data_IF_247965944124
#
_entry.id   IF_247965944124
#
_cell.length_a   1.000
_cell.length_b   1.000
_cell.length_c   1.000
_cell.angle_alpha   90.00
_cell.angle_beta   90.00
_cell.angle_gamma   90.00
#
_symmetry.space_group_name_H-M   'P 1'
#
loop_
_entity.id
_entity.type
_entity.pdbx_description
1 polymer ?
#
# COMPACT_ATOMS: atom_id res chain seq x y z
N UNK A 1 -13.39 50.86 -13.74
CA UNK A 1 -13.62 50.26 -12.89
C UNK A 1 -14.11 49.09 -12.49
N UNK A 2 -14.88 47.81 -13.26
CA UNK A 2 -15.13 46.81 -13.27
C UNK A 2 -14.47 45.82 -13.67
N UNK A 3 -13.27 45.90 -14.64
CA UNK A 3 -12.19 45.00 -15.06
C UNK A 3 -11.32 44.79 -13.72
N UNK A 4 -11.17 45.67 -13.01
CA UNK A 4 -10.01 45.60 -11.79
C UNK A 4 -10.29 44.41 -11.03
N UNK A 5 -11.26 44.65 -10.85
CA UNK A 5 -12.14 43.69 -9.83
C UNK A 5 -12.24 42.17 -9.89
N UNK A 6 -12.29 42.02 -10.88
CA UNK A 6 -12.56 40.37 -11.71
C UNK A 6 -10.65 40.10 -11.65
N UNK A 7 -9.56 40.45 -12.42
CA UNK A 7 -8.55 40.46 -12.35
C UNK A 7 -8.03 40.24 -10.45
N UNK A 8 -8.53 41.10 -9.65
CA UNK A 8 -8.46 40.81 -8.51
C UNK A 8 -9.18 39.09 -7.82
N UNK A 9 -10.09 38.68 -8.43
CA UNK A 9 -10.95 37.19 -7.64
C UNK A 9 -10.15 36.43 -8.44
N UNK A 10 -9.62 36.73 -9.68
CA UNK A 10 -8.48 35.30 -10.48
C UNK A 10 -7.74 35.14 -9.66
N UNK A 11 -7.02 35.94 -9.12
CA UNK A 11 -5.18 36.09 -8.45
C UNK A 11 -6.00 35.29 -7.15
N UNK A 12 -6.59 36.07 -6.34
CA UNK A 12 -6.58 35.17 -5.00
C UNK A 12 -7.44 33.65 -5.59
N UNK A 13 -8.36 33.16 -5.96
CA UNK A 13 -8.91 31.98 -6.16
C UNK A 13 -7.69 31.32 -6.68
N UNK A 14 -6.30 31.70 -7.46
CA UNK A 14 -5.41 30.76 -7.52
C UNK A 14 -4.22 30.70 -6.64
N UNK A 15 -4.36 31.70 -5.55
CA UNK A 15 -3.58 31.33 -4.41
C UNK A 15 -4.14 30.56 -3.47
N UNK A 16 -5.65 30.48 -3.29
CA UNK A 16 -6.25 29.55 -2.52
C UNK A 16 -5.98 28.33 -2.71
N UNK A 17 -6.15 27.90 -4.18
CA UNK A 17 -5.61 26.71 -4.62
C UNK A 17 -4.26 26.68 -4.35
N UNK A 18 -3.25 27.44 -3.77
CA UNK A 18 -1.62 26.98 -4.10
C UNK A 18 -1.66 26.18 -2.66
N UNK A 19 -2.49 27.13 -1.59
CA UNK A 19 -2.56 26.69 -0.48
C UNK A 19 -2.98 25.93 0.20
N UNK A 20 -3.52 24.85 -0.46
CA UNK A 20 -4.20 24.07 -0.19
C UNK A 20 -3.31 22.30 -0.68
N UNK A 21 -1.98 22.88 -1.33
CA UNK A 21 -0.86 22.33 -1.04
C UNK A 21 -0.15 22.09 -0.07
N UNK A 22 -1.09 22.28 1.08
CA UNK A 22 -0.50 22.21 2.60
C UNK A 22 -0.01 20.19 2.13
N UNK A 23 1.04 20.16 1.97
CA UNK A 23 2.33 18.79 1.92
C UNK A 23 1.78 18.11 3.26
N UNK A 24 1.02 17.19 3.23
CA UNK A 24 1.02 16.46 3.96
C UNK A 24 2.56 16.09 4.55
N UNK A 25 2.64 16.37 6.14
CA UNK A 25 4.24 16.42 6.49
C UNK A 25 3.93 14.49 6.07
N UNK A 26 4.47 14.16 5.26
CA UNK A 26 5.00 12.44 4.87
C UNK A 26 5.57 11.60 6.01
N UNK A 27 4.99 11.75 6.94
CA UNK A 27 5.62 11.22 8.42
C UNK A 27 5.79 9.38 7.39
N UNK A 28 7.08 9.42 7.58
CA UNK A 28 7.61 8.17 7.48
C UNK A 28 8.49 7.49 8.46
N UNK A 29 9.21 6.06 8.28
CA UNK A 29 9.72 5.72 9.19
C UNK A 29 8.91 5.33 10.75
N UNK A 30 9.90 5.58 11.15
CA UNK A 30 8.98 5.06 12.78
C UNK A 30 8.15 6.23 13.40
N UNK A 31 7.52 7.20 12.67
CA UNK A 31 6.57 8.24 12.35
C UNK A 31 5.38 8.20 12.56
N UNK A 32 5.16 6.70 11.46
CA UNK A 32 4.09 6.02 11.34
C UNK A 32 3.87 4.78 12.72
N UNK A 33 4.34 4.83 13.81
CA UNK A 33 3.74 3.94 14.22
C UNK A 33 2.88 3.65 15.05
N UNK A 34 1.91 2.90 15.24
CA UNK A 34 0.75 2.85 16.49
C UNK A 34 1.44 2.73 17.41
N UNK A 35 1.77 4.32 18.57
CA UNK A 35 2.13 3.44 19.98
C UNK A 35 1.11 2.85 21.33
N UNK A 36 0.15 3.10 20.64
CA UNK A 36 -0.98 2.53 21.43
C UNK A 36 -1.17 3.58 22.96
N UNK A 37 -2.01 2.63 23.43
CA UNK A 37 -2.20 3.55 25.05
C UNK A 37 -1.39 3.27 26.41
N UNK A 38 -0.75 4.31 26.51
CA UNK A 38 0.50 4.09 27.63
C UNK A 38 -0.18 3.39 28.86
N UNK A 39 -1.28 3.49 29.18
CA UNK A 39 -2.30 3.15 30.39
C UNK A 39 -2.94 1.73 30.26
N UNK A 40 -3.26 0.95 28.97
CA UNK A 40 -3.71 0.11 28.90
C UNK A 40 -2.27 -1.21 28.41
N UNK A 41 -3.12 -2.59 28.08
CA UNK A 41 -2.69 -3.57 28.01
C UNK A 41 -2.97 -3.15 26.33
N UNK A 42 -1.52 -3.07 25.32
CA UNK A 42 -1.72 -3.28 23.94
C UNK A 42 -1.46 -4.48 23.02
N UNK A 43 -2.27 -4.73 22.20
CA UNK A 43 -2.16 -5.97 21.83
C UNK A 43 -2.05 -5.73 20.25
N UNK A 44 -0.80 -5.87 19.60
CA UNK A 44 -0.98 -5.53 18.32
C UNK A 44 -0.66 -6.45 17.45
N UNK A 45 -1.60 -6.66 16.32
CA UNK A 45 -2.22 -7.67 15.24
C UNK A 45 -1.26 -7.79 14.10
N UNK A 46 -0.47 -8.50 14.05
CA UNK A 46 0.38 -8.00 12.83
C UNK A 46 0.16 -9.52 11.40
N UNK A 47 -0.62 -8.94 10.77
CA UNK A 47 -1.32 -9.81 9.46
C UNK A 47 0.36 -10.07 8.33
N UNK A 48 0.24 -11.15 8.34
CA UNK A 48 1.69 -11.86 7.43
C UNK A 48 1.04 -13.05 6.58
N UNK A 49 1.47 -13.34 5.31
CA UNK A 49 1.68 -14.81 4.63
C UNK A 49 2.85 -15.12 5.10
N UNK A 50 3.26 -16.20 4.90
CA UNK A 50 4.41 -17.31 5.07
C UNK A 50 4.58 -17.48 3.49
N UNK A 51 5.34 -17.49 2.60
CA UNK A 51 5.38 -18.01 1.09
C UNK A 51 6.65 -18.35 1.02
N UNK A 52 7.14 -20.39 0.91
CA UNK A 52 8.33 -20.18 1.00
C UNK A 52 8.32 -20.43 -0.41
N UNK A 53 9.92 -19.86 -0.98
CA UNK A 53 10.24 -19.79 -1.75
C UNK A 53 11.17 -21.37 -2.66
N UNK A 54 9.80 -22.46 -1.69
CA UNK A 54 10.49 -23.50 -2.58
C UNK A 54 10.65 -24.68 -1.45
N UNK A 55 9.42 -25.67 -1.03
CA UNK A 55 9.41 -26.24 -0.33
C UNK A 55 9.00 -27.55 -0.61
N UNK A 56 7.54 -28.14 -0.64
CA UNK A 56 6.58 -29.26 -1.23
C UNK A 56 5.97 -28.69 -2.45
N UNK A 57 6.43 -27.59 -3.30
CA UNK A 57 5.77 -26.59 -4.52
C UNK A 57 7.26 -25.92 -4.96
N UNK A 58 7.40 -26.22 -6.66
CA UNK A 58 8.20 -25.15 -6.41
C UNK A 58 8.11 -23.80 -6.52
N UNK A 59 9.17 -22.37 -7.04
CA UNK A 59 8.26 -21.35 -6.80
C UNK A 59 6.78 -20.69 -8.07
N UNK A 60 7.35 -21.27 -9.12
CA UNK A 60 6.60 -20.98 -10.22
C UNK A 60 5.02 -22.14 -9.75
N UNK A 61 5.37 -23.11 -9.15
CA UNK A 61 4.04 -23.55 -8.75
C UNK A 61 3.20 -22.71 -7.37
N UNK A 62 4.22 -22.75 -6.79
CA UNK A 62 3.89 -21.33 -6.14
C UNK A 62 3.04 -20.09 -6.08
N UNK A 63 3.52 -19.34 -7.29
CA UNK A 63 3.45 -18.41 -7.37
C UNK A 63 1.96 -17.96 -8.13
N UNK A 64 1.59 -19.07 -9.12
CA UNK A 64 0.72 -19.27 -10.08
C UNK A 64 -0.58 -20.31 -9.54
N UNK A 65 -0.58 -20.60 -8.26
CA UNK A 65 -1.14 -21.39 -7.88
C UNK A 65 -1.68 -23.13 -8.45
N UNK A 66 -0.63 -23.75 -9.35
CA UNK A 66 -0.62 -25.05 -10.07
C UNK A 66 -0.36 -26.14 -8.67
N UNK A 67 -0.20 -27.34 -8.79
CA UNK A 67 -0.39 -28.64 -7.99
C UNK A 67 -1.23 -27.96 -6.28
N UNK A 68 -2.48 -27.84 -6.82
CA UNK A 68 -3.04 -28.02 -5.92
C UNK A 68 -3.38 -28.72 -4.81
N UNK A 69 -3.48 -30.23 -5.40
CA UNK A 69 -2.95 -31.62 -5.15
C UNK A 69 -1.92 -31.74 -3.94
N UNK A 70 -0.96 -31.35 -4.23
CA UNK A 70 0.43 -30.84 -3.16
C UNK A 70 0.34 -29.93 -1.88
N UNK A 71 -0.24 -28.97 -2.19
CA UNK A 71 -1.04 -28.13 -1.35
C UNK A 71 -1.96 -26.71 -1.78
N UNK A 72 -2.75 -26.31 -0.97
CA UNK A 72 -3.37 -25.53 -1.84
C UNK A 72 -2.92 -24.00 -1.61
N UNK A 73 -1.91 -23.36 -2.13
CA UNK A 73 -1.63 -21.97 -2.33
C UNK A 73 -0.68 -21.14 -3.21
N UNK A 74 -1.68 -20.22 -3.59
CA UNK A 74 -1.10 -19.16 -4.56
C UNK A 74 -1.21 -17.86 -4.46
N UNK A 75 0.32 -17.49 -5.03
CA UNK A 75 0.86 -16.30 -4.07
C UNK A 75 0.48 -14.93 -5.12
N UNK A 76 0.34 -15.25 -6.20
CA UNK A 76 -0.02 -14.14 -7.13
C UNK A 76 -1.53 -13.79 -6.12
N UNK A 77 -2.34 -14.26 -5.82
CA UNK A 77 -3.77 -14.10 -5.57
C UNK A 77 -3.40 -13.86 -4.28
N UNK A 78 -2.69 -14.11 -3.31
CA UNK A 78 -2.43 -13.32 -1.82
C UNK A 78 -2.17 -11.79 -2.12
N UNK A 79 -1.17 -11.54 -2.84
CA UNK A 79 -0.59 -10.46 -3.18
C UNK A 79 -1.61 -9.51 -3.96
N UNK A 80 -2.51 -9.34 -4.75
CA UNK A 80 -3.97 -9.04 -5.45
C UNK A 80 -4.68 -9.14 -3.83
N UNK A 81 -5.07 -9.89 -3.76
CA UNK A 81 -6.05 -9.68 -2.16
C UNK A 81 -5.68 -8.43 -1.15
N UNK A 82 -4.38 -8.45 -1.00
CA UNK A 82 -3.88 -7.64 0.00
C UNK A 82 -3.88 -6.18 -0.64
N UNK A 83 -3.59 -6.12 -1.87
CA UNK A 83 -3.53 -4.50 -2.51
C UNK A 83 -4.90 -3.79 -1.99
N UNK A 84 -6.09 -4.93 -2.82
CA UNK A 84 -7.22 -4.58 -2.19
C UNK A 84 -7.85 -4.68 -0.87
N UNK A 85 -7.41 -5.60 -0.03
CA UNK A 85 -7.54 -4.95 1.28
C UNK A 85 -7.17 -4.09 2.09
N UNK A 86 -6.15 -3.35 1.49
CA UNK A 86 -5.39 -2.06 2.51
C UNK A 86 -6.18 -0.82 1.63
N UNK A 87 -5.99 -0.87 0.08
CA UNK A 87 -7.21 0.26 -0.53
C UNK A 87 -8.18 0.55 0.27
N UNK A 88 -9.13 -0.26 0.44
CA UNK A 88 -9.83 -0.24 1.29
C UNK A 88 -10.42 0.19 2.49
N UNK A 89 -9.32 0.15 3.26
CA UNK A 89 -9.14 0.88 4.90
C UNK A 89 -7.40 1.06 4.95
N UNK A 90 -7.53 2.29 4.91
CA UNK A 90 -5.84 2.81 6.03
C UNK A 90 -5.73 2.52 7.00
N UNK A 91 -6.39 1.39 7.92
CA UNK A 91 -6.08 1.64 9.07
C UNK A 91 -5.43 -0.07 8.99
N UNK A 92 -5.74 -0.93 7.64
CA UNK A 92 -5.18 -1.75 8.06
C UNK A 92 -3.64 -1.97 7.51
N UNK A 93 -2.70 -3.13 8.19
CA UNK A 93 -1.43 -3.19 8.38
C UNK A 93 -1.20 -4.73 7.61
N UNK A 94 -0.20 -4.96 6.97
CA UNK A 94 0.20 -6.08 6.24
C UNK A 94 1.88 -6.23 6.14
N UNK A 95 2.26 -6.98 6.67
CA UNK A 95 4.05 -7.35 6.16
C UNK A 95 4.36 -8.41 4.97
N UNK A 96 5.05 -8.01 4.34
CA UNK A 96 5.59 -8.99 3.30
C UNK A 96 6.88 -9.15 3.15
N UNK A 97 7.36 -10.19 3.12
CA UNK A 97 8.78 -10.45 3.03
C UNK A 97 9.59 -11.66 1.84
N UNK A 98 8.86 -11.86 0.92
CA UNK A 98 9.21 -13.22 -0.34
C UNK A 98 9.57 -12.49 -0.72
N UNK A 99 10.82 -11.50 -1.29
CA UNK A 99 11.23 -10.48 -2.52
C UNK A 99 11.35 -11.39 -3.49
N UNK A 100 11.44 -12.54 -3.90
CA UNK A 100 11.46 -13.29 -5.23
C UNK A 100 9.87 -13.43 -5.43
N UNK A 101 9.00 -13.39 -4.87
CA UNK A 101 7.46 -13.33 -5.26
C UNK A 101 6.90 -12.00 -5.32
N UNK A 102 7.10 -11.04 -4.31
CA UNK A 102 6.97 -9.81 -4.26
C UNK A 102 7.84 -9.07 -5.88
N UNK A 103 8.84 -9.59 -6.33
CA UNK A 103 9.52 -8.48 -7.72
C UNK A 103 8.97 -9.43 -8.61
N UNK A 104 8.48 -10.80 -8.94
CA UNK A 104 8.01 -11.85 -10.07
C UNK A 104 6.41 -10.56 -10.11
N UNK A 105 5.54 -11.14 -9.50
CA UNK A 105 4.25 -9.97 -9.25
C UNK A 105 4.59 -8.33 -9.84
N UNK A 106 5.58 -7.82 -8.78
CA UNK A 106 5.84 -6.52 -9.30
C UNK A 106 5.94 -6.44 -10.90
N UNK A 107 6.43 -7.04 -11.67
CA UNK A 107 6.72 -6.93 -12.91
C UNK A 107 5.59 -7.05 -13.79
N UNK A 108 4.62 -7.71 -13.11
CA UNK A 108 3.33 -8.00 -14.29
C UNK A 108 2.29 -6.98 -13.75
N UNK A 109 2.59 -6.10 -12.83
CA UNK A 109 1.62 -5.11 -12.29
C UNK A 109 1.56 -3.94 -13.24
N UNK A 110 0.20 -3.01 -13.56
CA UNK A 110 0.01 -1.81 -13.95
C UNK A 110 0.94 -1.17 -13.31
N UNK A 111 0.90 0.58 -14.08
CA UNK A 111 1.61 1.57 -13.16
C UNK A 111 0.59 2.11 -12.22
N UNK A 112 -0.91 1.99 -12.74
CA UNK A 112 -1.53 2.34 -11.38
C UNK A 112 -1.75 1.38 -9.89
N UNK A 113 -1.23 0.01 -9.95
CA UNK A 113 -1.14 -1.03 -8.80
C UNK A 113 -0.16 -0.89 -8.34
N UNK A 114 1.58 -0.35 -8.95
CA UNK A 114 2.57 0.04 -8.73
C UNK A 114 2.57 1.11 -7.47
N UNK A 115 1.91 2.22 -8.16
CA UNK A 115 1.79 3.88 -7.72
C UNK A 115 0.95 3.36 -6.56
N UNK A 116 -0.50 2.75 -5.94
CA UNK A 116 -0.54 2.27 -5.27
C UNK A 116 0.04 1.39 -4.02
N UNK A 117 0.70 0.35 -4.40
CA UNK A 117 1.75 0.15 -3.40
C UNK A 117 2.84 0.42 -3.05
N UNK A 118 3.50 1.83 -4.28
CA UNK A 118 4.54 2.52 -3.60
C UNK A 118 3.60 3.65 -1.86
N UNK A 119 2.20 3.90 -2.56
CA UNK A 119 1.37 5.07 -1.45
C UNK A 119 1.16 4.05 0.00
N UNK A 120 0.90 2.55 -0.07
CA UNK A 120 1.06 2.03 1.27
C UNK A 120 2.18 1.64 1.95
N UNK A 121 3.60 2.17 1.29
CA UNK A 121 5.09 1.78 1.84
C UNK A 121 5.61 2.99 2.25
N UNK A 122 4.99 4.14 1.81
CA UNK A 122 5.58 6.16 1.84
C UNK A 122 4.64 6.26 2.66
#
# INVERSE_FOLDING_TARGET
MKFFICCLFLLISNIITLTNSVKSLNKCGYDTCNLGDATKLNVHLVPHSHDDVGFVKTLDEYYYGSRTDLQHAGVQYILDSIVLALDENPHRRFIYVEMAFLYRWWLQQTDEIRNKVKDFVN
#
